data_IF_018279525510
#
_entry.id   IF_018279525510
#
_cell.length_a   1.000
_cell.length_b   1.000
_cell.length_c   1.000
_cell.angle_alpha   90.00
_cell.angle_beta   90.00
_cell.angle_gamma   90.00
#
_symmetry.space_group_name_H-M   'P 1'
#
loop_
_entity.id
_entity.type
_entity.pdbx_description
1 polymer ?
#
# COMPACT_ATOMS: atom_id res chain seq x y z
N UNK A 1 -22.88 -20.25 10.34
CA UNK A 1 -23.64 -20.13 8.80
C UNK A 1 -24.28 -18.71 9.23
N UNK A 2 -24.80 -18.07 9.94
CA UNK A 2 -25.47 -16.93 9.59
C UNK A 2 -24.48 -15.85 9.58
N UNK A 3 -23.23 -15.99 10.36
CA UNK A 3 -22.30 -14.89 10.53
C UNK A 3 -21.70 -14.79 8.52
N UNK A 4 -21.63 -15.65 8.06
CA UNK A 4 -20.69 -15.75 7.03
C UNK A 4 -21.75 -15.27 5.65
N UNK A 5 -23.03 -15.29 5.81
CA UNK A 5 -23.90 -14.85 5.13
C UNK A 5 -24.42 -13.43 5.30
N UNK A 6 -23.45 -12.59 6.33
CA UNK A 6 -23.71 -11.34 6.43
C UNK A 6 -22.20 -10.96 5.82
N UNK A 7 -21.14 -11.40 6.18
CA UNK A 7 -20.24 -10.86 5.06
C UNK A 7 -20.20 -10.35 3.74
N UNK A 8 -20.96 -12.09 3.67
CA UNK A 8 -21.16 -12.08 1.66
C UNK A 8 -22.25 -11.03 1.24
N UNK A 9 -23.12 -10.87 1.96
CA UNK A 9 -23.74 -10.05 2.06
C UNK A 9 -23.30 -8.41 1.87
N UNK A 10 -22.19 -8.24 3.08
CA UNK A 10 -21.26 -6.35 2.71
C UNK A 10 -20.74 -6.97 1.48
N UNK A 11 -20.13 -7.75 1.61
CA UNK A 11 -18.83 -7.63 0.16
C UNK A 11 -19.88 -7.39 -0.87
N UNK A 12 -20.84 -8.05 -1.17
CA UNK A 12 -21.73 -8.19 -2.78
C UNK A 12 -22.38 -6.27 -2.40
N UNK A 13 -22.79 -6.13 -1.51
CA UNK A 13 -23.25 -4.18 -1.86
C UNK A 13 -22.50 -3.65 -1.42
N UNK A 14 -21.28 -3.79 -1.22
CA UNK A 14 -19.87 -3.35 -1.61
C UNK A 14 -19.36 -3.49 -3.40
N UNK A 15 -19.66 -4.11 -3.50
CA UNK A 15 -19.65 -4.34 -5.33
C UNK A 15 -20.04 -3.29 -6.04
N UNK A 16 -21.93 -3.13 -5.48
CA UNK A 16 -23.14 -2.81 -6.35
C UNK A 16 -22.46 -1.26 -5.94
N UNK A 17 -21.76 -0.48 -4.83
CA UNK A 17 -21.67 0.73 -4.79
C UNK A 17 -20.38 1.34 -5.67
N UNK A 18 -20.02 0.48 -5.94
CA UNK A 18 -18.32 0.32 -7.02
C UNK A 18 -18.57 0.74 -8.35
N UNK A 19 -19.32 0.07 -8.77
CA UNK A 19 -19.56 -0.32 -10.18
C UNK A 19 -20.93 0.61 -11.29
N UNK A 20 -21.25 1.63 -9.74
CA UNK A 20 -22.24 3.20 -10.33
C UNK A 20 -21.31 3.86 -10.69
N UNK A 21 -20.07 4.03 -9.95
CA UNK A 21 -18.86 5.52 -10.23
C UNK A 21 -17.65 4.72 -11.64
N UNK A 22 -17.97 5.86 -12.82
CA UNK A 22 -16.97 5.99 -13.98
C UNK A 22 -15.73 6.24 -12.67
N UNK A 23 -14.53 5.02 -12.87
CA UNK A 23 -13.20 5.31 -12.10
C UNK A 23 -12.53 5.09 -13.45
N UNK A 24 -11.31 5.72 -13.79
CA UNK A 24 -10.87 6.01 -14.45
C UNK A 24 -9.01 5.09 -13.55
N UNK A 25 -9.03 4.21 -14.74
CA UNK A 25 -7.60 3.26 -13.66
C UNK A 25 -6.41 2.84 -14.22
N UNK A 26 -5.46 3.51 -13.80
CA UNK A 26 -4.17 3.57 -14.50
C UNK A 26 -3.13 2.40 -13.53
N UNK A 27 -2.58 1.41 -14.35
CA UNK A 27 -1.73 0.67 -13.80
C UNK A 27 -0.20 1.15 -13.85
N UNK A 28 0.82 1.07 -12.52
CA UNK A 28 1.95 1.35 -11.87
C UNK A 28 2.49 0.11 -11.68
N UNK A 29 3.39 0.15 -11.94
CA UNK A 29 5.14 -0.72 -11.48
C UNK A 29 5.25 0.41 -10.06
N UNK A 30 5.41 -0.38 -9.14
CA UNK A 30 6.02 -0.14 -7.77
C UNK A 30 7.44 -0.27 -7.36
N UNK A 31 8.42 0.38 -7.54
CA UNK A 31 10.07 -0.48 -7.11
C UNK A 31 10.06 0.61 -5.76
N UNK A 32 10.63 -0.31 -4.35
CA UNK A 32 10.90 0.90 -3.26
C UNK A 32 11.68 -0.32 -2.54
N UNK A 33 11.94 0.56 -1.41
CA UNK A 33 12.98 0.25 0.06
C UNK A 33 11.53 0.87 1.16
N UNK A 34 11.70 -0.51 2.08
CA UNK A 34 11.25 -0.52 3.38
C UNK A 34 12.17 -1.09 4.77
N UNK A 35 11.93 -0.11 5.51
CA UNK A 35 12.75 -0.29 6.78
C UNK A 35 12.13 -0.96 7.90
N UNK A 36 12.09 -2.16 8.04
CA UNK A 36 10.83 -2.31 9.22
C UNK A 36 11.92 -3.54 10.20
N UNK A 37 12.77 -3.26 11.20
CA UNK A 37 14.03 -3.77 11.52
C UNK A 37 15.06 -3.83 10.99
N UNK A 38 14.98 -4.19 10.19
CA UNK A 38 16.05 -4.55 8.60
C UNK A 38 15.54 -3.97 7.25
N UNK A 39 16.49 -4.02 6.59
CA UNK A 39 16.24 -3.42 5.14
C UNK A 39 15.40 -4.62 4.40
N UNK A 40 14.87 -4.14 3.21
CA UNK A 40 13.87 -4.99 2.32
C UNK A 40 13.48 -3.82 0.84
N UNK A 41 13.73 -4.61 -0.05
CA UNK A 41 13.67 -3.75 -1.18
C UNK A 41 12.44 -4.65 -1.31
N UNK A 42 11.74 -3.90 -2.23
CA UNK A 42 10.60 -3.63 -2.58
C UNK A 42 10.13 -3.82 -4.07
N UNK A 43 9.21 -4.57 -4.77
CA UNK A 43 9.19 -4.89 -6.10
C UNK A 43 7.48 -5.30 -6.49
N UNK A 44 6.75 -4.26 -6.95
CA UNK A 44 5.43 -4.44 -6.90
C UNK A 44 4.47 -4.09 -8.27
N UNK A 45 3.39 -4.11 -8.28
CA UNK A 45 2.09 -3.01 -9.06
C UNK A 45 1.00 -3.19 -8.68
N UNK A 46 0.17 -1.42 -8.92
CA UNK A 46 -0.59 -0.93 -8.18
C UNK A 46 -1.59 -0.81 -9.01
N UNK A 47 -3.10 -0.67 -8.63
CA UNK A 47 -3.76 0.04 -9.56
C UNK A 47 -4.16 1.46 -8.98
N UNK A 48 -4.11 2.68 -9.70
CA UNK A 48 -5.12 3.93 -9.14
C UNK A 48 -6.23 4.23 -9.94
N UNK A 49 -7.09 4.48 -8.31
CA UNK A 49 -8.49 5.03 -9.33
C UNK A 49 -9.00 6.19 -8.95
N UNK A 50 -8.69 6.57 -10.38
CA UNK A 50 -9.50 8.03 -9.83
C UNK A 50 -10.71 8.26 -10.01
N UNK A 51 -11.51 9.34 -8.89
CA UNK A 51 -12.88 9.46 -8.75
C UNK A 51 -13.01 10.71 -8.83
N UNK A 52 -11.86 11.56 -8.54
CA UNK A 52 -11.93 13.24 -9.25
C UNK A 52 -10.48 13.68 -9.24
N UNK A 53 -10.07 14.70 -8.95
CA UNK A 53 -8.74 15.07 -8.69
C UNK A 53 -8.29 15.42 -7.31
N UNK A 54 -9.14 15.43 -6.36
CA UNK A 54 -8.89 15.71 -5.01
C UNK A 54 -8.32 14.05 -4.49
N UNK A 55 -9.33 13.29 -4.74
CA UNK A 55 -9.06 11.62 -3.88
C UNK A 55 -8.70 10.72 -4.85
N UNK A 56 -7.87 10.05 -4.58
CA UNK A 56 -7.32 9.01 -5.44
C UNK A 56 -7.43 7.83 -4.23
N UNK A 57 -7.64 6.68 -5.48
CA UNK A 57 -7.74 5.31 -4.44
C UNK A 57 -6.47 4.08 -5.20
N UNK A 58 -5.72 3.62 -4.26
CA UNK A 58 -4.47 3.00 -5.13
C UNK A 58 -4.69 1.84 -4.17
N UNK A 59 -4.44 0.42 -5.10
CA UNK A 59 -4.41 -1.21 -4.19
C UNK A 59 -3.68 -1.54 -5.05
N UNK A 60 -2.34 -2.41 -4.75
CA UNK A 60 -1.34 -3.21 -4.81
C UNK A 60 -1.11 -4.29 -4.25
N UNK A 61 -0.50 -5.05 -4.96
CA UNK A 61 0.14 -6.45 -4.48
C UNK A 61 1.87 -6.24 -4.86
N UNK A 62 2.97 -6.73 -3.94
CA UNK A 62 4.59 -6.48 -4.20
C UNK A 62 5.17 -7.54 -3.59
N UNK A 63 6.25 -7.77 -3.26
CA UNK A 63 7.18 -8.35 -2.80
C UNK A 63 8.57 -7.87 -1.87
N UNK A 64 8.39 -8.06 -0.76
CA UNK A 64 9.38 -7.83 0.14
C UNK A 64 10.72 -8.59 -0.02
N UNK A 65 11.94 -8.09 -0.73
CA UNK A 65 13.35 -9.03 -0.30
C UNK A 65 14.18 -8.32 0.44
N UNK A 66 14.40 -9.04 1.55
CA UNK A 66 15.20 -9.00 2.27
C UNK A 66 16.55 -9.92 2.82
N UNK A 67 17.96 -9.36 3.30
CA UNK A 67 18.81 -10.08 3.47
C UNK A 67 19.54 -9.64 4.54
N UNK A 68 19.62 -10.70 5.46
CA UNK A 68 20.12 -9.86 6.81
C UNK A 68 21.03 -11.69 7.39
N UNK A 69 21.96 -11.34 7.90
CA UNK A 69 22.92 -12.39 8.23
C UNK A 69 23.38 -14.02 7.76
N UNK A 70 23.15 -13.93 6.52
CA UNK A 70 23.13 -15.17 5.18
C UNK A 70 21.66 -15.50 5.10
N UNK A 71 20.64 -15.20 6.17
CA UNK A 71 19.34 -15.46 5.57
C UNK A 71 18.73 -14.35 4.64
N UNK A 72 18.18 -14.72 3.87
CA UNK A 72 17.14 -14.03 2.58
C UNK A 72 15.71 -14.82 2.84
N UNK A 73 15.24 -13.51 2.79
CA UNK A 73 13.49 -13.84 3.26
C UNK A 73 12.78 -12.64 2.05
N UNK A 74 11.51 -13.69 1.65
CA UNK A 74 10.84 -12.83 0.34
C UNK A 74 9.27 -13.37 1.30
N UNK A 75 8.86 -11.86 1.36
CA UNK A 75 7.12 -11.54 1.56
C UNK A 75 6.17 -11.27 0.73
N UNK A 76 5.19 -11.43 0.46
CA UNK A 76 4.34 -10.98 0.06
C UNK A 76 3.48 -10.06 0.68
N UNK A 77 3.53 -8.48 -0.03
CA UNK A 77 2.48 -7.64 0.85
C UNK A 77 1.27 -7.37 0.17
N UNK A 78 0.52 -6.59 0.14
CA UNK A 78 -0.76 -6.34 0.28
C UNK A 78 -0.96 -5.12 0.69
N UNK A 79 -1.41 -3.93 -0.49
CA UNK A 79 -1.57 -2.53 0.18
C UNK A 79 -2.54 -1.61 -0.36
N UNK A 80 -3.10 -0.74 0.43
CA UNK A 80 -4.43 -0.07 -0.23
C UNK A 80 -3.97 1.41 0.48
N UNK A 81 -4.15 2.06 -0.04
CA UNK A 81 -3.57 3.82 -0.42
C UNK A 81 -5.10 4.56 -0.19
N UNK A 82 -5.09 6.04 0.65
CA UNK A 82 -6.16 6.39 -0.14
C UNK A 82 -5.04 8.03 -0.27
N UNK A 83 -4.96 8.76 -1.04
CA UNK A 83 -4.20 9.77 -1.81
C UNK A 83 -5.30 11.08 -1.43
N UNK A 84 -5.12 12.14 -0.54
CA UNK A 84 -5.87 13.15 -0.84
C UNK A 84 -5.25 14.51 -0.83
N UNK A 85 -5.40 15.23 -1.70
CA UNK A 85 -4.50 16.52 -2.83
C UNK A 85 -4.68 17.47 -2.27
N UNK A 86 -3.27 17.74 -1.49
CA UNK A 86 -3.34 19.06 -1.03
C UNK A 86 -3.79 20.64 -1.14
N UNK A 87 -3.68 20.28 -2.23
CA UNK A 87 -4.40 21.68 -3.35
C UNK A 87 -5.34 21.66 -4.01
N UNK A 88 -6.41 22.41 -4.31
CA UNK A 88 -7.48 21.63 -4.98
C UNK A 88 -6.87 22.15 -6.61
N UNK A 89 -7.50 21.66 -7.53
CA UNK A 89 -7.56 22.25 -8.78
C UNK A 89 -5.92 22.03 -9.54
N UNK A 90 -5.28 21.42 -9.37
CA UNK A 90 -4.08 20.71 -9.82
C UNK A 90 -3.46 19.50 -10.29
N UNK A 91 -2.83 19.62 -11.23
CA UNK A 91 -2.84 18.29 -11.79
C UNK A 91 -1.90 17.50 -11.38
N UNK A 92 -1.85 15.98 -11.37
CA UNK A 92 -1.42 14.85 -10.48
C UNK A 92 -0.02 15.20 -10.60
N UNK A 93 0.69 15.75 -11.51
CA UNK A 93 2.02 16.06 -12.08
C UNK A 93 2.95 17.08 -11.05
N UNK A 94 1.73 18.25 -10.67
CA UNK A 94 2.23 19.22 -9.99
C UNK A 94 2.09 19.03 -8.44
N UNK A 95 0.99 17.70 -7.68
CA UNK A 95 0.07 17.92 -6.76
C UNK A 95 1.12 17.30 -5.82
N UNK A 96 0.67 17.54 -4.13
CA UNK A 96 1.69 16.84 -2.87
C UNK A 96 -0.05 16.02 -2.19
N UNK A 97 0.22 14.71 -1.82
CA UNK A 97 -1.19 14.33 -1.90
C UNK A 97 -0.22 13.46 -0.18
N UNK A 98 -0.69 14.07 1.11
CA UNK A 98 -1.40 13.32 2.19
C UNK A 98 -1.46 11.54 0.97
N UNK A 99 -0.76 10.84 2.31
CA UNK A 99 -1.33 9.37 1.67
C UNK A 99 -1.31 9.19 2.97
N UNK A 100 -2.61 7.81 3.09
CA UNK A 100 -3.09 7.59 4.21
C UNK A 100 -3.44 5.74 3.75
N UNK A 101 -2.66 4.74 4.71
CA UNK A 101 -2.86 3.44 3.62
C UNK A 101 -2.92 2.54 5.07
N UNK A 102 -2.48 1.10 4.54
CA UNK A 102 -1.97 -0.08 5.02
C UNK A 102 -1.87 -0.85 4.54
N UNK A 103 -0.46 -1.92 4.52
CA UNK A 103 -0.38 -2.71 4.24
C UNK A 103 -0.30 -4.20 5.41
N UNK A 104 -0.60 -4.89 4.36
CA UNK A 104 -0.92 -6.80 4.91
C UNK A 104 0.27 -7.57 3.95
N UNK A 105 0.91 -8.20 5.19
CA UNK A 105 1.54 -9.42 5.09
C UNK A 105 1.16 -10.50 5.53
N UNK A 106 2.22 -11.42 5.46
CA UNK A 106 1.41 -12.83 6.38
C UNK A 106 1.89 -12.80 7.56
N UNK A 107 3.10 -11.78 7.70
CA UNK A 107 3.89 -11.76 9.42
C UNK A 107 3.60 -10.52 9.91
N UNK A 108 3.40 -8.90 9.03
CA UNK A 108 2.52 -8.13 10.13
C UNK A 108 1.35 -7.42 9.35
N UNK A 109 1.03 -6.43 10.08
CA UNK A 109 -0.30 -5.54 9.18
C UNK A 109 0.09 -4.21 9.75
N UNK A 110 0.59 -3.25 9.00
CA UNK A 110 1.14 -1.87 9.20
C UNK A 110 -0.18 -1.13 8.56
N UNK A 111 -0.52 0.05 9.36
CA UNK A 111 -1.39 1.35 9.12
C UNK A 111 0.18 2.13 8.89
N UNK A 112 -0.49 3.19 7.82
CA UNK A 112 0.87 3.65 7.85
C UNK A 112 0.40 5.28 7.13
N UNK A 113 1.21 6.17 7.31
CA UNK A 113 0.66 8.21 7.04
C UNK A 113 2.13 7.93 6.02
N UNK A 114 2.07 9.08 5.22
CA UNK A 114 2.94 9.72 4.30
C UNK A 114 2.43 10.50 3.48
N UNK A 115 3.14 11.10 2.65
CA UNK A 115 3.44 11.80 1.46
C UNK A 115 3.55 11.38 0.02
N UNK A 116 2.67 11.49 -0.93
CA UNK A 116 2.92 11.28 -2.23
C UNK A 116 3.81 12.53 -3.02
N UNK A 117 4.29 12.50 -3.34
CA UNK A 117 5.32 13.81 -4.38
C UNK A 117 4.95 13.42 -5.86
N UNK A 118 4.18 14.13 -6.37
CA UNK A 118 3.70 13.85 -8.05
C UNK A 118 2.64 12.98 -8.40
N UNK A 119 2.31 12.07 -7.59
CA UNK A 119 2.05 10.27 -7.71
C UNK A 119 3.18 9.39 -7.99
N UNK A 120 4.20 10.42 -7.76
CA UNK A 120 5.71 8.59 -8.24
C UNK A 120 6.09 8.83 -7.26
N UNK A 121 6.88 9.84 -6.59
CA UNK A 121 7.43 9.47 -4.83
C UNK A 121 6.88 8.88 -3.56
N UNK A 122 6.65 7.93 -2.87
CA UNK A 122 5.87 8.01 -1.62
C UNK A 122 7.08 8.28 -0.66
N UNK A 123 6.70 8.66 0.46
CA UNK A 123 7.35 8.86 1.70
C UNK A 123 6.46 8.47 2.66
N UNK A 124 6.66 7.15 3.38
CA UNK A 124 5.91 6.87 4.18
C UNK A 124 6.14 6.10 5.59
N UNK A 125 5.44 6.34 6.78
CA UNK A 125 5.93 6.05 7.64
C UNK A 125 4.50 5.27 8.49
N UNK A 126 4.78 3.79 9.55
CA UNK A 126 3.87 3.19 9.69
C UNK A 126 4.20 2.26 11.29
N UNK A 127 3.71 1.60 12.10
CA UNK A 127 3.70 0.88 13.46
C UNK A 127 3.38 -0.31 12.45
N UNK A 128 4.06 -1.31 12.66
CA UNK A 128 3.95 -3.01 11.97
C UNK A 128 3.40 -3.35 13.39
N UNK A 129 1.93 -3.86 13.50
CA UNK A 129 1.97 -4.98 14.29
C UNK A 129 1.56 -6.02 13.64
N UNK A 130 2.32 -6.95 14.87
CA UNK A 130 3.08 -8.59 13.86
C UNK A 130 1.20 -9.23 14.05
N UNK A 131 1.06 -10.35 13.36
CA UNK A 131 0.35 -11.52 13.16
C UNK A 131 0.56 -12.31 13.55
N UNK A 132 2.06 -12.35 12.87
CA UNK A 132 2.34 -14.09 13.36
C UNK A 132 3.73 -13.53 14.26
N UNK A 133 4.18 -14.49 15.28
CA UNK A 133 5.59 -14.49 15.76
C UNK A 133 6.81 -15.00 15.94
N UNK A 134 6.76 -15.59 14.53
CA UNK A 134 7.80 -15.81 13.37
C UNK A 134 8.66 -14.85 13.23
N UNK A 135 9.78 -15.12 13.55
CA UNK A 135 11.19 -14.58 13.15
C UNK A 135 11.46 -14.41 11.54
N UNK A 136 11.52 -13.25 10.75
CA UNK A 136 12.28 -13.08 9.80
C UNK A 136 13.71 -12.79 9.95
N UNK A 137 14.27 -13.71 9.22
CA UNK A 137 15.67 -13.26 9.63
C UNK A 137 16.22 -13.01 11.02
N UNK A 138 15.43 -13.77 11.62
CA UNK A 138 15.94 -13.88 13.58
C UNK A 138 15.53 -12.13 14.07
N UNK A 139 14.68 -11.29 13.42
CA UNK A 139 13.81 -9.98 13.70
C UNK A 139 12.62 -10.34 13.54
N UNK A 140 11.96 -9.79 14.53
CA UNK A 140 10.95 -9.15 15.24
C UNK A 140 10.22 -8.07 14.24
N UNK A 141 8.90 -8.37 13.11
CA UNK A 141 8.58 -8.10 12.43
C UNK A 141 7.59 -6.97 13.08
N UNK A 142 8.15 -5.93 14.15
CA UNK A 142 6.96 -4.71 14.99
C UNK A 142 7.99 -3.91 15.17
N UNK A 143 6.70 -2.75 15.31
CA UNK A 143 7.65 -1.49 15.45
C UNK A 143 7.54 -0.39 14.40
N UNK A 144 8.53 0.65 14.50
CA UNK A 144 8.66 1.80 13.29
C UNK A 144 8.50 1.14 12.16
N UNK A 145 7.92 1.48 11.19
CA UNK A 145 8.01 0.68 9.67
C UNK A 145 8.42 2.53 8.51
N UNK A 146 9.51 2.18 8.24
CA UNK A 146 9.44 3.52 6.98
C UNK A 146 9.39 2.68 5.53
N UNK A 147 8.64 3.69 4.58
CA UNK A 147 8.70 3.11 2.91
C UNK A 147 8.90 4.39 2.35
N UNK A 148 9.98 4.03 1.18
CA UNK A 148 10.36 4.96 0.09
C UNK A 148 9.76 4.32 -0.86
N UNK A 149 8.77 4.90 -1.86
CA UNK A 149 8.29 4.17 -3.07
C UNK A 149 8.69 4.74 -4.18
N UNK A 150 8.68 4.17 -5.71
CA UNK A 150 8.58 4.88 -6.69
C UNK A 150 8.22 4.47 -7.27
N UNK A 151 6.82 5.11 -8.11
CA UNK A 151 5.96 4.64 -8.72
C UNK A 151 5.83 5.12 -10.35
N UNK A 152 5.74 4.42 -11.01
CA UNK A 152 6.12 4.18 -12.51
C UNK A 152 4.91 3.75 -13.08
N UNK A 153 4.35 4.53 -14.02
CA UNK A 153 2.94 4.89 -14.75
C UNK A 153 3.36 3.90 -16.03
N UNK A 154 2.72 3.07 -16.03
CA UNK A 154 2.49 1.74 -17.66
C UNK A 154 1.00 2.08 -17.94
N UNK A 155 1.39 2.73 -19.46
CA UNK A 155 0.52 2.66 -20.96
C UNK A 155 -0.10 1.31 -21.27
#
# INVERSE_FOLDING_TARGET
MKKIIWFIAIFIMGQYVMAQQKFTTHKIISIGYQYQNQSFAEVGGKLLFLKNDHILYRAGASVLMGANHQKFSVIPKLQGDILVNFDENVDISHSIYYLLGADFTTKYFTPKVGLSLFGILDISAGYSLFIDNELVNGRKMKGINFNLGLNLPIS
#
